data_IF_497099018517
#
_entry.id   IF_497099018517
#
_cell.length_a   1.000
_cell.length_b   1.000
_cell.length_c   1.000
_cell.angle_alpha   90.00
_cell.angle_beta   90.00
_cell.angle_gamma   90.00
#
_symmetry.space_group_name_H-M   'P 1'
#
loop_
_entity.id
_entity.type
_entity.pdbx_description
1 polymer ?
#
# COMPACT_ATOMS: atom_id res chain seq x y z
N UNK A 1 15.03 20.18 3.21
CA UNK A 1 13.46 19.84 3.83
C UNK A 1 13.34 18.40 4.49
N UNK A 2 12.49 18.37 5.30
CA UNK A 2 11.82 17.04 5.58
C UNK A 2 11.98 16.04 4.63
N UNK A 3 10.74 15.97 3.87
CA UNK A 3 11.07 15.33 2.72
C UNK A 3 12.03 14.73 2.29
N UNK A 4 12.91 15.56 1.92
CA UNK A 4 14.18 15.01 1.55
C UNK A 4 15.23 14.23 2.15
N UNK A 5 15.02 14.29 3.41
CA UNK A 5 16.03 13.06 4.23
C UNK A 5 14.87 12.08 4.44
N UNK A 6 13.89 11.53 4.18
CA UNK A 6 12.88 10.81 4.34
C UNK A 6 13.31 9.46 3.85
N UNK A 7 13.64 8.42 4.38
CA UNK A 7 14.33 6.79 3.82
C UNK A 7 12.66 5.91 4.45
N UNK A 8 12.84 4.95 3.70
CA UNK A 8 11.78 3.80 3.75
C UNK A 8 12.62 2.87 4.12
N UNK A 9 12.88 2.60 5.49
CA UNK A 9 13.29 0.82 6.54
C UNK A 9 12.21 0.87 7.10
N UNK A 10 11.05 1.49 7.59
CA UNK A 10 10.05 0.86 7.96
C UNK A 10 8.36 1.17 7.70
N UNK A 11 7.66 0.45 8.22
CA UNK A 11 6.07 0.94 7.92
C UNK A 11 5.83 2.51 8.20
N UNK A 12 6.21 2.89 9.53
CA UNK A 12 6.30 4.08 9.80
C UNK A 12 5.93 5.11 9.08
N UNK A 13 7.79 5.12 8.22
CA UNK A 13 7.58 5.81 7.08
C UNK A 13 6.70 6.07 6.01
N UNK A 14 6.63 4.92 5.59
CA UNK A 14 4.92 4.76 4.74
C UNK A 14 4.14 5.46 4.95
N UNK A 15 3.19 5.32 6.16
CA UNK A 15 2.38 5.81 7.01
C UNK A 15 2.73 6.94 6.82
N UNK A 16 3.98 7.79 7.64
CA UNK A 16 4.03 8.98 7.22
C UNK A 16 3.85 9.69 6.12
N UNK A 17 4.25 9.32 4.92
CA UNK A 17 4.14 9.79 3.83
C UNK A 17 2.85 9.82 2.86
N UNK A 18 1.91 8.97 3.52
CA UNK A 18 0.47 8.92 3.18
C UNK A 18 -0.50 9.93 3.82
N UNK A 19 0.10 9.78 4.72
CA UNK A 19 -0.92 11.23 5.80
C UNK A 19 -0.14 12.48 5.45
N UNK A 20 0.84 12.90 4.80
CA UNK A 20 1.15 13.88 3.71
C UNK A 20 0.33 14.56 3.40
N UNK A 21 -0.08 13.04 2.32
CA UNK A 21 -0.65 12.88 1.01
C UNK A 21 -2.07 13.83 1.18
N UNK A 22 -2.24 13.74 2.28
CA UNK A 22 -3.73 14.08 2.65
C UNK A 22 -4.16 16.04 2.58
N UNK A 23 -3.14 16.48 2.21
CA UNK A 23 -3.08 17.90 2.41
C UNK A 23 -2.66 18.03 0.92
N UNK A 24 -3.77 18.65 -0.08
CA UNK A 24 -4.13 18.54 -1.06
C UNK A 24 -2.55 19.81 -1.36
N UNK A 25 -2.25 21.29 -0.57
CA UNK A 25 -1.93 22.45 -0.98
C UNK A 25 -0.40 22.03 -0.77
N UNK A 26 0.07 21.51 0.18
CA UNK A 26 1.28 20.71 0.35
C UNK A 26 1.49 19.83 -0.86
N UNK A 27 0.68 18.67 -1.41
CA UNK A 27 1.12 18.00 -2.56
C UNK A 27 1.82 18.46 -3.37
N UNK A 28 0.23 19.66 -3.73
CA UNK A 28 0.64 20.64 -4.94
C UNK A 28 2.15 21.76 -5.14
N UNK A 29 2.76 21.66 -3.76
CA UNK A 29 3.50 22.74 -3.50
C UNK A 29 5.04 22.07 -3.68
N UNK A 30 5.16 20.64 -3.23
CA UNK A 30 6.12 19.96 -2.97
C UNK A 30 6.13 18.77 -4.24
N UNK A 31 5.07 19.02 -5.26
CA UNK A 31 5.23 17.68 -5.98
C UNK A 31 6.03 17.16 -6.34
N UNK A 32 6.94 17.47 -7.31
CA UNK A 32 8.24 16.56 -7.50
C UNK A 32 8.98 15.95 -6.52
N UNK A 33 9.19 16.38 -5.55
CA UNK A 33 9.82 15.98 -4.38
C UNK A 33 9.03 14.54 -4.12
N UNK A 34 7.60 14.94 -3.91
CA UNK A 34 6.45 13.85 -3.18
C UNK A 34 6.55 12.60 -4.53
N UNK A 35 6.84 13.20 -5.68
CA UNK A 35 6.88 11.53 -6.84
C UNK A 35 8.05 11.14 -6.31
N UNK A 36 9.34 11.34 -6.35
CA UNK A 36 10.45 10.68 -6.19
C UNK A 36 10.70 9.96 -5.05
N UNK A 37 9.71 10.61 -3.74
CA UNK A 37 9.77 9.89 -2.22
C UNK A 37 8.96 8.53 -2.60
N UNK A 38 7.55 8.90 -3.04
CA UNK A 38 6.63 8.24 -3.26
C UNK A 38 7.29 6.80 -4.17
N UNK A 39 8.07 7.07 -5.14
CA UNK A 39 8.16 5.78 -5.94
C UNK A 39 9.29 5.37 -5.46
N UNK A 40 10.17 5.71 -4.58
CA UNK A 40 11.26 5.08 -3.34
C UNK A 40 10.71 4.63 -2.48
N UNK A 41 9.68 4.77 -2.14
CA UNK A 41 8.69 4.12 -0.94
C UNK A 41 7.94 3.08 -1.74
N UNK A 42 7.70 3.25 -3.22
CA UNK A 42 6.53 1.90 -3.41
C UNK A 42 7.99 1.13 -3.76
N UNK A 43 9.11 1.14 -4.13
CA UNK A 43 10.38 0.22 -4.41
C UNK A 43 10.69 -0.07 -3.45
N UNK A 44 10.85 -0.07 -2.22
CA UNK A 44 10.93 -0.27 -0.80
C UNK A 44 10.42 -1.19 -0.63
N UNK A 45 9.46 -1.10 -0.59
CA UNK A 45 8.09 -1.71 0.01
C UNK A 45 7.86 -2.87 -1.29
N UNK A 46 8.01 -3.02 -2.58
CA UNK A 46 7.71 -3.82 -3.52
C UNK A 46 8.74 -4.82 -3.58
N UNK A 47 9.99 -4.23 -3.38
CA UNK A 47 11.36 -5.10 -3.41
C UNK A 47 11.38 -5.71 -2.12
N UNK A 48 11.43 -4.62 -1.01
CA UNK A 48 11.84 -5.19 0.08
C UNK A 48 10.99 -5.69 0.92
N UNK A 49 9.71 -5.00 1.34
CA UNK A 49 8.22 -5.81 2.13
C UNK A 49 8.14 -7.16 1.64
N UNK A 50 7.41 -7.07 0.43
CA UNK A 50 7.02 -8.02 -0.70
C UNK A 50 8.26 -8.83 -0.94
N UNK A 51 9.47 -8.74 -1.45
CA UNK A 51 10.02 -9.57 -2.40
C UNK A 51 10.34 -9.69 -3.69
N UNK A 52 9.48 -8.38 -4.15
CA UNK A 52 9.00 -8.85 -5.60
C UNK A 52 9.66 -7.54 -6.32
N UNK A 53 11.08 -8.36 -7.21
CA UNK A 53 11.76 -7.83 -8.15
C UNK A 53 11.62 -7.82 -9.31
N UNK A 54 10.53 -8.58 -9.39
CA UNK A 54 10.06 -8.89 -11.43
C UNK A 54 9.35 -7.94 -11.91
N UNK A 55 9.16 -6.41 -11.10
CA UNK A 55 7.97 -5.36 -11.48
C UNK A 55 9.15 -3.88 -11.75
N UNK A 56 9.17 -3.82 -12.81
CA UNK A 56 9.85 -2.45 -12.99
C UNK A 56 9.39 -0.92 -12.56
N UNK A 57 10.25 -0.18 -11.35
CA UNK A 57 9.76 0.89 -10.84
C UNK A 57 10.82 2.00 -11.31
N UNK A 58 9.93 3.20 -12.18
CA UNK A 58 8.29 3.18 -12.63
C UNK A 58 8.21 2.59 -13.32
N UNK A 59 7.02 2.13 -13.51
CA UNK A 59 6.48 1.49 -14.57
C UNK A 59 6.40 2.42 -16.11
N UNK A 60 6.49 2.16 -17.00
CA UNK A 60 6.49 2.54 -18.08
C UNK A 60 5.35 1.93 -19.12
N UNK A 61 4.67 2.85 -19.71
CA UNK A 61 3.35 2.49 -20.92
C UNK A 61 4.48 2.29 -22.12
N UNK A 62 3.43 1.59 -23.12
CA UNK A 62 3.51 1.01 -23.97
C UNK A 62 4.90 1.92 -25.38
N UNK A 63 4.17 3.29 -24.68
CA UNK A 63 4.72 4.17 -25.82
C UNK A 63 6.08 4.79 -24.60
N UNK A 64 6.55 4.05 -24.24
CA UNK A 64 7.62 4.22 -23.22
C UNK A 64 7.69 5.56 -22.50
N UNK A 65 6.28 6.48 -22.15
CA UNK A 65 6.03 7.46 -21.19
C UNK A 65 6.05 6.37 -19.88
N UNK A 66 6.54 7.41 -19.00
CA UNK A 66 6.89 6.99 -18.02
C UNK A 66 5.54 7.38 -17.27
N UNK A 67 5.29 6.47 -16.17
CA UNK A 67 3.56 6.23 -15.53
C UNK A 67 4.01 6.95 -14.00
N UNK A 68 3.29 8.74 -13.82
CA UNK A 68 3.37 9.23 -12.68
C UNK A 68 2.63 8.02 -11.68
N UNK A 69 3.33 7.39 -10.72
CA UNK A 69 2.55 6.78 -9.85
C UNK A 69 1.59 7.63 -8.98
N UNK A 70 2.54 8.63 -8.48
CA UNK A 70 1.73 10.07 -7.09
C UNK A 70 0.76 10.26 -7.73
N UNK A 71 0.52 11.07 -9.32
CA UNK A 71 -0.39 11.67 -9.36
C UNK A 71 -1.84 10.41 -9.77
N UNK A 72 -1.09 9.21 -10.25
CA UNK A 72 -1.95 8.42 -10.58
C UNK A 72 -3.04 7.83 -9.26
N UNK A 73 -2.08 7.93 -7.52
CA UNK A 73 -2.65 7.27 -6.52
C UNK A 73 -3.64 8.99 -5.98
N UNK A 74 -3.03 10.11 -6.76
CA UNK A 74 -4.12 11.08 -6.21
C UNK A 74 -5.39 11.30 -6.73
N UNK A 75 -5.34 11.40 -7.93
CA UNK A 75 -6.84 11.13 -8.93
C UNK A 75 -7.64 10.17 -8.38
N UNK A 76 -6.89 8.89 -8.32
CA UNK A 76 -7.92 7.76 -7.81
C UNK A 76 -8.55 7.38 -6.58
N UNK A 77 -7.90 8.66 -5.60
CA UNK A 77 -7.87 8.83 -4.12
C UNK A 77 -9.15 9.86 -4.32
N UNK A 78 -9.12 10.85 -5.03
CA UNK A 78 -10.43 11.98 -5.72
C UNK A 78 -11.49 11.10 -5.87
N UNK A 79 -11.32 9.98 -7.10
CA UNK A 79 -12.18 9.36 -7.10
C UNK A 79 -12.47 8.49 -6.07
N UNK A 80 -12.77 8.45 -5.02
CA UNK A 80 -13.40 7.63 -4.22
C UNK A 80 -12.62 6.28 -3.78
N UNK A 81 -11.08 6.17 -4.32
CA UNK A 81 -10.68 4.98 -4.42
C UNK A 81 -10.74 4.09 -5.45
N UNK A 82 -9.94 2.80 -5.18
CA UNK A 82 -10.20 1.97 -6.27
C UNK A 82 -10.71 0.65 -6.01
N UNK A 83 -11.88 0.96 -5.08
CA UNK A 83 -12.90 0.03 -5.41
C UNK A 83 -14.35 0.77 -5.99
N UNK A 84 -14.36 2.31 -5.73
CA UNK A 84 -15.61 3.16 -6.26
C UNK A 84 -15.08 3.28 -7.68
N UNK A 85 -13.53 3.55 -8.31
CA UNK A 85 -13.28 3.91 -9.94
C UNK A 85 -13.62 2.37 -10.29
N UNK A 86 -13.62 1.20 -9.95
CA UNK A 86 -13.63 -0.43 -10.98
C UNK A 86 -15.38 -0.11 -10.99
N UNK A 87 -15.90 -0.45 -9.58
CA UNK A 87 -17.56 -0.76 -9.70
C UNK A 87 -18.00 0.42 -10.75
N UNK A 88 -17.90 1.67 -10.64
CA UNK A 88 -18.15 2.50 -11.57
C UNK A 88 -17.56 3.03 -12.44
N UNK A 89 -16.97 1.46 -13.42
CA UNK A 89 -15.66 1.86 -14.89
C UNK A 89 -15.15 2.67 -15.26
N UNK A 90 -14.46 3.87 -14.21
CA UNK A 90 -14.08 4.97 -14.43
C UNK A 90 -12.63 5.06 -14.89
N UNK A 91 -12.25 3.82 -15.10
CA UNK A 91 -10.62 3.84 -15.63
C UNK A 91 -10.35 4.64 -16.69
N UNK A 92 -11.33 4.81 -17.71
CA UNK A 92 -10.96 5.61 -19.27
C UNK A 92 -11.15 6.84 -18.65
N UNK A 93 -11.54 7.89 -17.57
CA UNK A 93 -11.65 9.24 -17.30
C UNK A 93 -10.44 9.10 -16.66
N UNK A 94 -10.06 8.51 -15.56
CA UNK A 94 -8.80 8.63 -14.81
C UNK A 94 -7.16 8.28 -15.80
N UNK A 95 -7.78 7.62 -16.53
CA UNK A 95 -6.47 8.17 -17.63
C UNK A 95 -6.66 9.13 -18.80
N UNK A 96 -8.10 9.63 -18.57
CA UNK A 96 -8.11 10.98 -19.52
C UNK A 96 -7.48 12.21 -18.47
N UNK A 97 -7.72 11.99 -17.26
CA UNK A 97 -7.10 12.96 -16.28
C UNK A 97 -5.80 13.20 -16.17
N UNK A 98 -4.93 11.54 -16.56
CA UNK A 98 -3.71 11.67 -16.54
C UNK A 98 -3.20 12.17 -17.49
N UNK A 99 -3.23 12.41 -18.47
CA UNK A 99 -3.36 13.03 -20.08
C UNK A 99 -2.78 11.78 -20.94
N UNK A 100 -3.63 10.59 -20.91
CA UNK A 100 -3.21 9.20 -21.26
C UNK A 100 -5.00 9.17 -22.59
N UNK A 101 -4.82 8.29 -23.50
CA UNK A 101 -6.05 7.30 -24.17
C UNK A 101 -6.90 7.22 -23.41
N UNK A 102 -7.86 7.19 -23.51
CA UNK A 102 -9.32 6.75 -23.23
C UNK A 102 -9.14 5.13 -23.30
N UNK A 103 -8.26 4.11 -24.15
CA UNK A 103 -7.78 3.00 -24.32
C UNK A 103 -6.96 2.73 -23.29
N UNK A 104 -6.27 3.52 -22.76
CA UNK A 104 -5.50 3.09 -21.76
C UNK A 104 -6.13 3.19 -20.26
N UNK A 105 -7.36 3.11 -20.22
CA UNK A 105 -8.18 3.10 -18.80
C UNK A 105 -7.12 1.14 -18.07
N UNK A 106 -7.30 0.61 -19.07
CA UNK A 106 -7.19 -0.90 -18.71
C UNK A 106 -5.64 -0.66 -18.22
N UNK A 107 -5.07 -0.26 -18.67
CA UNK A 107 -3.17 0.40 -18.66
C UNK A 107 -3.52 0.93 -17.05
N UNK A 108 -3.87 1.82 -16.73
CA UNK A 108 -4.01 2.62 -16.19
C UNK A 108 -4.40 1.88 -14.75
N UNK A 109 -5.16 0.68 -14.56
CA UNK A 109 -6.32 0.41 -13.50
C UNK A 109 -4.94 -1.05 -13.24
N UNK A 110 -4.07 -1.63 -14.02
CA UNK A 110 -2.88 -2.36 -14.45
C UNK A 110 -2.30 -1.66 -13.53
N UNK A 111 -1.70 -0.79 -13.65
CA UNK A 111 -0.69 -0.04 -12.71
C UNK A 111 -0.81 -0.06 -11.50
N UNK A 112 -2.16 0.73 -10.80
CA UNK A 112 -2.83 0.99 -10.09
C UNK A 112 -2.93 -0.45 -9.15
N UNK A 113 -3.14 -1.05 -9.93
CA UNK A 113 -3.66 -2.67 -9.15
C UNK A 113 -1.97 -3.23 -8.28
N UNK A 114 -1.20 -2.72 -9.85
CA UNK A 114 0.06 -3.38 -8.81
C UNK A 114 1.34 -2.71 -7.65
N UNK A 115 0.94 -1.52 -7.47
CA UNK A 115 1.92 -0.72 -7.13
C UNK A 115 0.96 0.18 -5.81
N UNK A 116 0.04 1.38 -6.02
CA UNK A 116 -0.42 1.50 -4.74
C UNK A 116 -1.34 1.36 -4.09
N UNK A 117 -2.56 0.17 -4.96
CA UNK A 117 -3.19 -0.56 -4.29
C UNK A 117 -2.64 -2.11 -3.62
N UNK A 118 -1.45 -2.73 -3.89
CA UNK A 118 -0.97 -3.86 -2.70
C UNK A 118 -0.64 -2.63 -1.11
N UNK A 119 0.25 -1.56 -1.56
CA UNK A 119 -0.01 -0.43 -0.78
C UNK A 119 -0.93 -0.32 0.57
N UNK A 120 -2.01 -0.08 -0.31
CA UNK A 120 -3.33 0.30 0.51
C UNK A 120 -3.70 -0.79 1.00
N UNK A 121 -3.88 -1.67 0.47
CA UNK A 121 -4.32 -2.98 0.84
C UNK A 121 -3.53 -3.80 2.20
N UNK A 122 -2.46 -3.91 2.14
CA UNK A 122 -1.19 -3.70 3.19
C UNK A 122 -1.74 -2.87 3.94
N UNK A 123 -2.06 -2.01 4.04
CA UNK A 123 -2.09 -1.26 5.42
C UNK A 123 -3.53 -1.03 5.94
N UNK A 124 -4.41 -0.99 5.14
CA UNK A 124 -5.83 -1.68 5.79
C UNK A 124 -5.90 -3.16 6.97
N UNK A 125 -4.87 -4.31 6.13
CA UNK A 125 -4.80 -5.45 6.87
C UNK A 125 -3.90 -5.37 7.75
N UNK A 126 -3.24 -4.33 7.95
CA UNK A 126 -1.91 -4.36 9.04
C UNK A 126 -3.12 -3.28 10.30
N UNK A 127 -3.66 -2.31 9.90
CA UNK A 127 -4.46 -1.70 10.82
C UNK A 127 -5.60 -2.33 11.32
N UNK A 128 -6.13 -3.63 10.35
CA UNK A 128 -6.70 -4.71 10.91
C UNK A 128 -6.61 -5.49 12.53
N UNK A 129 -4.84 -6.12 11.73
CA UNK A 129 -4.50 -6.84 12.66
C UNK A 129 -4.02 -6.03 13.94
N UNK A 130 -3.94 -4.83 14.18
CA UNK A 130 -3.32 -3.85 15.33
C UNK A 130 -4.37 -4.40 16.19
N UNK A 131 -5.93 -3.96 15.54
CA UNK A 131 -6.78 -4.08 16.41
C UNK A 131 -7.23 -5.63 17.36
N UNK A 132 -6.93 -6.64 16.58
CA UNK A 132 -7.14 -7.52 17.07
C UNK A 132 -6.21 -8.08 17.87
N UNK A 133 -4.85 -7.57 18.21
CA UNK A 133 -4.23 -7.81 19.31
C UNK A 133 -4.58 -6.91 20.23
N UNK A 134 -4.93 -5.72 20.20
CA UNK A 134 -5.87 -4.59 21.23
C UNK A 134 -7.01 -5.51 21.66
N UNK A 135 -7.76 -6.11 21.05
CA UNK A 135 -8.80 -6.72 21.48
C UNK A 135 -9.09 -7.98 22.53
N UNK A 136 -7.49 -8.70 21.97
CA UNK A 136 -7.79 -10.02 22.62
C UNK A 136 -6.71 -9.37 24.01
N UNK A 137 -6.57 -8.43 24.38
CA UNK A 137 -6.12 -7.59 26.17
C UNK A 137 -6.88 -7.45 26.49
N UNK A 138 -8.31 -6.98 26.29
CA UNK A 138 -9.54 -6.36 26.90
C UNK A 138 -10.49 -7.06 27.19
N UNK A 139 -10.23 -8.48 26.86
CA UNK A 139 -11.62 -9.21 27.49
C UNK A 139 -11.00 -10.31 28.74
N UNK A 140 -10.66 -9.58 29.89
CA UNK A 140 -10.30 -10.72 30.91
C UNK A 140 -10.37 -9.17 32.23
N UNK A 141 -11.22 -8.86 32.90
CA UNK A 141 -10.98 -8.28 33.54
C UNK A 141 -12.47 -8.08 34.42
N UNK A 142 -12.88 -9.07 35.27
CA UNK A 142 -13.66 -8.93 36.41
C UNK A 142 -13.13 -9.71 37.85
N UNK A 143 -11.93 -9.68 38.71
CA UNK A 143 -11.65 -10.66 39.43
C UNK A 143 -12.36 -10.69 40.59
N UNK A 144 -11.79 -11.30 41.39
CA UNK A 144 -10.93 -11.37 42.36
C UNK A 144 -10.39 -12.70 43.02
N UNK A 145 -8.81 -13.06 43.24
CA UNK A 145 -8.47 -13.71 44.65
C UNK A 145 -7.51 -14.87 43.72
N UNK A 146 -6.12 -14.99 44.24
CA UNK A 146 -5.37 -15.86 44.99
C UNK A 146 -4.04 -16.12 43.85
N UNK A 147 -2.96 -14.71 43.88
CA UNK A 147 -1.67 -15.93 44.43
C UNK A 147 -1.01 -16.93 44.20
N UNK A 148 -0.59 -17.19 43.06
CA UNK A 148 0.56 -18.22 42.94
C UNK A 148 1.73 -17.65 42.28
N UNK A 149 2.83 -17.07 42.83
CA UNK A 149 4.21 -17.22 42.28
C UNK A 149 4.79 -18.63 42.26
N UNK A 150 4.66 -19.63 40.87
CA UNK A 150 6.02 -20.01 40.61
C UNK A 150 6.68 -19.80 39.03
N UNK A 151 7.61 -19.24 39.30
CA UNK A 151 8.88 -19.44 38.32
C UNK A 151 8.75 -20.56 36.97
N UNK A 152 9.08 -19.92 35.80
CA UNK A 152 10.13 -21.06 35.04
C UNK A 152 10.56 -20.04 34.16
N UNK A 153 11.33 -19.93 34.13
CA UNK A 153 12.28 -18.80 32.56
C UNK A 153 12.59 -19.82 31.38
N UNK A 154 12.23 -19.08 30.18
CA UNK A 154 12.70 -20.35 29.30
C UNK A 154 12.80 -18.70 28.20
N UNK A 155 14.29 -18.31 27.88
CA UNK A 155 14.82 -17.44 26.53
C UNK A 155 14.61 -18.49 25.34
N UNK A 156 13.32 -18.04 25.15
CA UNK A 156 12.97 -19.00 23.74
C UNK A 156 13.18 -18.25 22.79
N UNK A 157 14.77 -18.10 22.12
CA UNK A 157 15.19 -18.26 20.93
C UNK A 157 14.31 -18.81 19.79
N UNK A 158 13.31 -18.76 19.04
CA UNK A 158 12.91 -19.07 18.60
C UNK A 158 12.27 -18.76 17.32
N UNK A 159 12.82 -19.01 16.14
CA UNK A 159 12.74 -19.25 14.79
C UNK A 159 11.76 -18.47 14.48
N UNK A 160 12.05 -17.06 13.59
CA UNK A 160 11.29 -16.91 12.36
C UNK A 160 11.45 -18.20 10.99
N UNK A 161 10.09 -18.38 11.21
CA UNK A 161 9.90 -19.66 9.63
C UNK A 161 8.65 -18.50 9.69
N UNK A 162 10.03 -17.76 8.23
CA UNK A 162 9.06 -16.89 7.03
C UNK A 162 8.47 -18.70 6.75
N UNK A 163 7.27 -18.63 6.70
CA UNK A 163 6.87 -19.19 6.05
C UNK A 163 6.27 -17.91 5.04
N UNK A 164 7.16 -17.94 3.53
CA UNK A 164 6.27 -17.78 2.62
C UNK A 164 4.89 -18.11 2.00
N UNK A 165 3.83 -17.28 2.97
CA UNK A 165 2.54 -17.95 2.28
C UNK A 165 3.03 -16.76 1.21
N UNK A 166 3.46 -17.10 0.07
CA UNK A 166 2.73 -17.03 -1.29
C UNK A 166 1.32 -16.24 -1.13
N UNK A 167 1.35 -15.06 -1.26
CA UNK A 167 0.35 -14.13 -1.29
C UNK A 167 0.03 -14.47 -2.95
N UNK A 168 -1.20 -16.04 -2.69
CA UNK A 168 -1.63 -16.67 -4.05
C UNK A 168 -2.43 -15.36 -4.15
N UNK A 169 -2.10 -14.30 -5.15
CA UNK A 169 -3.34 -13.21 -5.78
C UNK A 169 -4.36 -13.94 -6.28
N UNK A 170 -5.76 -13.92 -5.30
CA UNK A 170 -6.36 -14.67 -6.49
C UNK A 170 -7.52 -13.08 -7.53
N UNK A 171 -6.87 -12.06 -6.55
CA UNK A 171 -7.25 -10.94 -7.47
C UNK A 171 -6.74 -10.86 -9.49
N UNK A 172 -5.65 -11.63 -9.39
CA UNK A 172 -5.14 -11.85 -10.92
C UNK A 172 -6.53 -12.27 -11.99
N UNK A 173 -7.10 -13.57 -11.42
CA UNK A 173 -8.05 -14.16 -12.38
C UNK A 173 -9.20 -13.58 -12.82
N UNK A 174 -9.89 -12.67 -12.06
CA UNK A 174 -11.01 -12.33 -12.25
C UNK A 174 -10.91 -10.81 -13.36
N UNK A 175 -9.45 -10.37 -13.45
CA UNK A 175 -9.72 -9.06 -14.96
C UNK A 175 -9.58 -9.28 -16.46
N UNK A 176 -9.93 -10.64 -16.43
CA UNK A 176 -10.42 -11.20 -18.22
C UNK A 176 -11.39 -11.72 -18.13
N UNK A 177 -12.76 -11.84 -16.61
CA UNK A 177 -14.05 -12.47 -17.28
C UNK A 177 -14.81 -11.19 -17.22
N UNK A 178 -15.10 -10.26 -18.26
CA UNK A 178 -16.27 -9.70 -18.52
C UNK A 178 -15.77 -8.70 -19.66
N UNK A 179 -16.95 -9.34 -20.59
CA UNK A 179 -16.84 -8.93 -22.13
C UNK A 179 -17.38 -8.19 -22.26
#
# INVERSE_FOLDING_TARGET
MIIQAMEFHDFSHCKSLLDMLKDGEFVFKYKHELEIKFEKMLEWFVKVKLGISTRPIPPFSADNKKIDLLDLYMVVKRGGGYKNVTDNNLWAVVAKDMEYDYNDGKLTRIMYAMYPNVLVYYYKFKTVQGKVIEKEMVEHDEGPSDLILIKKGRRAKGMFKKKKHFITMPCLLEMTRKE
#
